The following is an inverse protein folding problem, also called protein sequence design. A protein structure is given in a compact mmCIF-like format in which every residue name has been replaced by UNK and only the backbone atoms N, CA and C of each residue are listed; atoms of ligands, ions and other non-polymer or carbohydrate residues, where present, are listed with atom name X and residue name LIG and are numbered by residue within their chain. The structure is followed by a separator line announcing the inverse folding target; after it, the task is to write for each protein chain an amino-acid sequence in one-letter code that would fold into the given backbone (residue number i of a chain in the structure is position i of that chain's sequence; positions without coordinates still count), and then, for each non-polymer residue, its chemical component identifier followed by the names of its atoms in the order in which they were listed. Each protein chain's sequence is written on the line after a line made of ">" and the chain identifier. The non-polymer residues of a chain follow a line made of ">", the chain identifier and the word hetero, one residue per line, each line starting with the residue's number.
data_IF_470911956090
#
_entry.id   IF_470911956090
#
_cell.length_a   1.000
_cell.length_b   1.000
_cell.length_c   1.000
_cell.angle_alpha   90.00
_cell.angle_beta   90.00
_cell.angle_gamma   90.00
#
_symmetry.space_group_name_H-M   'P 1'
#
loop_
_entity.id
_entity.type
_entity.pdbx_description
1 polymer ?
#
# COMPACT_ATOMS: atom_id res chain seq x y z
N UNK A 1 -32.09 -0.74 9.88
CA UNK A 1 -30.59 -1.72 10.04
C UNK A 1 -30.68 -2.85 10.87
N UNK A 2 -30.24 -3.77 10.86
CA UNK A 2 -30.97 -5.05 11.29
C UNK A 2 -29.28 -5.14 12.22
N UNK A 3 -29.75 -5.97 13.10
CA UNK A 3 -28.15 -6.36 13.99
C UNK A 3 -26.87 -7.00 13.50
N UNK A 4 -27.30 -8.11 11.93
CA UNK A 4 -26.19 -8.55 11.14
C UNK A 4 -25.14 -7.49 10.67
N UNK A 5 -26.24 -6.88 10.08
CA UNK A 5 -25.45 -5.72 9.29
C UNK A 5 -24.46 -4.72 9.79
N UNK A 6 -24.70 -4.73 11.38
CA UNK A 6 -24.12 -3.82 12.46
C UNK A 6 -22.42 -4.72 12.79
N UNK A 7 -22.41 -6.36 12.80
CA UNK A 7 -21.57 -7.13 12.72
C UNK A 7 -20.76 -7.07 11.25
N UNK A 8 -21.47 -7.03 10.44
CA UNK A 8 -20.36 -7.35 9.31
C UNK A 8 -20.12 -5.96 9.59
N UNK A 9 -20.53 -5.03 9.12
CA UNK A 9 -19.59 -3.85 8.97
C UNK A 9 -18.50 -3.57 10.10
N UNK A 10 -19.01 -4.13 11.19
CA UNK A 10 -17.37 -4.15 12.16
C UNK A 10 -16.45 -5.16 11.85
N UNK A 11 -16.60 -6.28 11.58
CA UNK A 11 -15.54 -7.26 10.88
C UNK A 11 -15.28 -6.07 9.87
N UNK A 12 -15.77 -6.32 9.25
CA UNK A 12 -14.95 -5.48 8.24
C UNK A 12 -14.03 -4.45 7.98
N UNK A 13 -14.53 -3.20 9.19
CA UNK A 13 -13.76 -2.62 9.99
C UNK A 13 -12.32 -2.78 10.53
N UNK A 14 -12.83 -4.30 11.17
CA UNK A 14 -11.13 -4.33 12.07
C UNK A 14 -10.43 -5.60 11.19
N UNK A 15 -10.81 -5.89 9.91
CA UNK A 15 -9.93 -6.77 8.94
C UNK A 15 -9.21 -5.70 7.86
N UNK A 16 -10.02 -4.67 7.57
CA UNK A 16 -9.52 -3.40 6.77
C UNK A 16 -9.16 -2.67 7.51
N UNK A 17 -9.58 -1.87 8.54
CA UNK A 17 -8.25 -1.61 9.93
C UNK A 17 -6.74 -2.04 9.92
N UNK A 18 -7.05 -3.38 10.46
CA UNK A 18 -5.58 -4.00 10.74
C UNK A 18 -4.53 -4.14 9.38
N UNK A 19 -5.37 -3.68 8.23
CA UNK A 19 -4.16 -3.88 6.77
C UNK A 19 -3.95 -2.39 6.90
N UNK A 20 -4.69 -1.56 6.90
CA UNK A 20 -4.22 -0.13 6.64
C UNK A 20 -3.52 0.56 8.37
N UNK A 21 -3.56 -0.26 9.88
CA UNK A 21 -2.73 -0.26 10.41
C UNK A 21 -1.28 -0.65 9.68
N UNK A 22 -1.27 -1.64 9.67
CA UNK A 22 0.30 -2.29 9.27
C UNK A 22 0.78 -1.52 7.86
N UNK A 23 0.28 -1.17 6.74
CA UNK A 23 0.55 -0.22 5.87
C UNK A 23 0.97 0.94 6.61
N UNK A 24 0.15 1.51 7.46
CA UNK A 24 0.40 3.23 7.85
C UNK A 24 1.88 3.07 8.69
N UNK A 25 1.82 2.03 9.38
CA UNK A 25 3.53 1.79 10.76
C UNK A 25 4.42 1.74 9.86
N UNK A 26 4.84 0.75 8.65
CA UNK A 26 5.27 0.10 7.97
C UNK A 26 5.78 1.28 6.61
N UNK A 27 4.54 1.81 6.48
CA UNK A 27 5.20 3.56 5.46
C UNK A 27 5.96 4.16 6.52
N UNK A 28 5.52 4.68 7.54
CA UNK A 28 6.31 5.79 8.85
C UNK A 28 7.41 4.85 8.74
N UNK A 29 8.03 3.64 8.87
CA UNK A 29 9.22 3.16 9.22
C UNK A 29 9.96 3.12 7.67
N UNK A 30 9.46 3.02 6.74
CA UNK A 30 10.40 2.78 5.25
C UNK A 30 10.69 3.91 4.75
N UNK A 31 9.89 4.92 5.44
CA UNK A 31 10.17 6.50 5.10
C UNK A 31 11.15 7.19 5.47
N UNK A 32 11.78 6.42 5.89
CA UNK A 32 13.16 7.22 7.16
C UNK A 32 14.26 6.74 5.62
N UNK A 33 14.25 5.88 5.29
CA UNK A 33 14.91 5.10 4.03
C UNK A 33 14.89 4.99 2.47
N UNK A 34 13.77 4.81 2.46
CA UNK A 34 13.30 4.50 1.02
C UNK A 34 13.28 5.75 0.08
N UNK A 35 13.92 5.64 -0.91
CA UNK A 35 13.94 6.29 -2.20
C UNK A 35 13.81 7.86 -1.66
N UNK A 36 14.79 8.50 -0.67
CA UNK A 36 15.19 9.34 -0.05
C UNK A 36 15.17 10.87 -1.38
N UNK A 37 15.76 10.23 -2.48
CA UNK A 37 16.46 11.06 -3.14
C UNK A 37 15.11 11.28 -4.73
N UNK A 38 14.38 9.93 -4.59
CA UNK A 38 13.53 10.42 -5.34
C UNK A 38 11.81 11.59 -5.70
N UNK A 39 11.13 11.92 -6.75
CA UNK A 39 9.84 12.26 -6.86
C UNK A 39 9.23 11.96 -5.87
N UNK A 40 8.15 12.52 -4.94
CA UNK A 40 6.91 12.66 -3.68
C UNK A 40 6.56 11.32 -4.27
N UNK A 41 5.97 11.33 -5.50
CA UNK A 41 5.24 10.07 -6.11
C UNK A 41 5.95 9.01 -6.13
N UNK A 42 7.41 9.13 -6.61
CA UNK A 42 8.17 7.78 -6.81
C UNK A 42 8.77 7.56 -5.09
N UNK A 43 8.60 7.99 -4.16
CA UNK A 43 8.78 8.18 -2.79
C UNK A 43 7.58 7.61 -2.36
N UNK A 44 6.71 8.20 -2.65
CA UNK A 44 5.17 6.93 -1.55
C UNK A 44 5.13 6.05 -2.58
N UNK A 45 5.65 5.81 -3.63
CA UNK A 45 5.06 4.09 -4.53
C UNK A 45 6.05 3.30 -3.72
N UNK A 46 7.01 3.35 -3.66
CA UNK A 46 8.14 2.94 -3.29
C UNK A 46 8.25 2.16 -1.70
N UNK A 47 7.73 3.56 -0.79
CA UNK A 47 7.35 3.17 0.65
C UNK A 47 6.19 2.50 0.99
N UNK A 48 5.10 2.66 0.19
CA UNK A 48 3.95 2.42 0.15
C UNK A 48 3.54 1.20 -0.23
N UNK A 49 4.04 0.69 -1.33
CA UNK A 49 4.44 -0.36 -2.43
C UNK A 49 4.93 -1.48 -1.29
N UNK A 50 6.07 -1.74 -0.78
CA UNK A 50 7.15 -2.26 0.01
C UNK A 50 6.17 -2.47 1.47
N UNK A 51 5.69 -1.60 1.99
CA UNK A 51 4.99 -1.84 3.04
C UNK A 51 3.55 -2.35 2.44
N UNK A 52 3.00 -2.00 1.76
CA UNK A 52 1.76 -3.24 0.90
C UNK A 52 2.16 -5.13 0.67
N UNK A 53 3.59 -5.04 0.54
CA UNK A 53 3.80 -6.18 -0.23
C UNK A 53 4.33 -7.09 1.60
N UNK A 54 5.02 -6.28 2.33
CA UNK A 54 4.83 -7.07 3.69
C UNK A 54 3.87 -7.43 4.26
N UNK A 55 2.90 -6.24 4.50
CA UNK A 55 1.70 -6.76 5.01
C UNK A 55 0.83 -7.92 4.40
N UNK A 56 0.79 -7.49 3.07
CA UNK A 56 0.17 -8.84 2.55
C UNK A 56 0.50 -9.91 2.27
N UNK A 57 1.85 -10.52 2.52
CA UNK A 57 2.46 -11.68 2.47
C UNK A 57 2.77 -11.92 3.61
N UNK A 58 2.46 -10.90 5.31
CA UNK A 58 2.49 -11.57 6.64
C UNK A 58 0.81 -12.19 6.71
N UNK A 59 -0.01 -11.80 5.68
CA UNK A 59 -0.85 -12.25 6.23
C UNK A 59 -1.14 -13.05 5.16
N UNK A 60 -0.90 -12.93 3.99
CA UNK A 60 -0.98 -14.45 2.73
C UNK A 60 -0.55 -15.92 3.68
N UNK A 61 0.75 -15.66 4.51
CA UNK A 61 1.45 -16.88 5.24
C UNK A 61 0.82 -16.45 6.41
N UNK A 62 0.08 -16.21 6.92
CA UNK A 62 -0.53 -16.15 8.72
C UNK A 62 -1.72 -16.70 8.46
N UNK A 63 -2.74 -15.85 7.62
CA UNK A 63 -4.02 -16.30 7.85
C UNK A 63 -4.72 -17.66 7.82
N UNK A 64 -5.38 -17.80 8.23
CA UNK A 64 -6.43 -19.36 8.31
C UNK A 64 -6.86 -19.64 6.64
N UNK A 65 -6.64 -21.06 6.63
CA UNK A 65 -7.21 -21.28 5.37
C UNK A 65 -8.39 -21.38 4.72
N UNK A 66 -8.92 -20.91 5.39
CA UNK A 66 -10.13 -20.05 4.33
C UNK A 66 -10.36 -18.42 4.04
N UNK A 67 -9.33 -18.03 4.30
CA UNK A 67 -9.12 -16.23 4.46
C UNK A 67 -8.11 -16.09 3.45
N UNK A 68 -7.10 -16.87 3.50
CA UNK A 68 -5.57 -16.54 2.61
C UNK A 68 -6.18 -16.02 1.16
N UNK A 69 -6.90 -16.77 0.75
CA UNK A 69 -6.90 -15.60 -0.92
C UNK A 69 -7.59 -14.43 -0.75
N UNK A 70 -7.84 -13.89 0.07
CA UNK A 70 -8.61 -12.58 0.43
C UNK A 70 -7.65 -11.62 0.67
N UNK A 71 -5.96 -12.36 1.38
CA UNK A 71 -5.21 -11.17 1.99
C UNK A 71 -4.51 -10.66 1.44
N UNK A 72 -4.44 -10.38 -0.15
CA UNK A 72 -4.12 -9.44 -0.73
C UNK A 72 -4.83 -8.09 -1.12
N UNK A 73 -5.65 -8.71 -0.71
CA UNK A 73 -6.87 -7.41 -0.85
C UNK A 73 -7.03 -6.58 0.44
N UNK A 74 -6.61 -7.19 2.08
CA UNK A 74 -7.39 -6.72 2.70
C UNK A 74 -6.46 -5.27 2.67
N UNK A 75 -4.57 -5.15 3.12
CA UNK A 75 -4.05 -4.21 3.01
C UNK A 75 -4.11 -2.71 2.28
N UNK A 76 -4.89 -3.24 0.49
CA UNK A 76 -5.29 -2.35 -0.09
C UNK A 76 -6.14 -1.24 -0.26
N UNK A 77 -6.63 -0.96 0.59
CA UNK A 77 -7.42 -0.24 0.42
C UNK A 77 -6.90 1.28 1.50
N UNK A 78 -6.24 0.07 2.87
CA UNK A 78 -5.31 1.28 3.28
C UNK A 78 -3.76 1.44 2.82
N UNK A 79 -3.14 1.05 1.38
CA UNK A 79 -2.46 0.83 0.95
C UNK A 79 -2.32 2.36 0.07
N UNK A 80 -3.60 2.25 -0.61
CA UNK A 80 -3.93 3.21 -1.52
C UNK A 80 -4.22 4.90 -1.05
N UNK A 81 -4.81 4.75 0.50
CA UNK A 81 -5.23 5.81 0.91
C UNK A 81 -3.78 6.52 1.73
N UNK A 82 -2.70 5.51 1.94
CA UNK A 82 -1.66 6.29 2.67
C UNK A 82 -0.95 6.35 1.65
N UNK A 83 -0.80 5.98 0.21
CA UNK A 83 -0.19 6.21 -0.80
C UNK A 83 -0.57 7.85 -1.02
N UNK A 84 -1.69 8.27 -1.39
CA UNK A 84 -2.32 9.37 -1.73
C UNK A 84 -1.65 10.54 -0.57
N UNK A 85 -1.96 9.84 0.80
CA UNK A 85 -1.78 10.78 2.33
C UNK A 85 -0.24 11.08 2.29
N UNK A 86 0.30 10.10 2.20
CA UNK A 86 2.36 10.17 1.63
C UNK A 86 2.26 11.54 0.94
N UNK A 87 1.90 11.05 -0.69
CA UNK A 87 2.60 11.63 -1.74
C UNK A 87 1.89 13.59 -1.95
N UNK A 88 0.26 13.74 -0.87
CA UNK A 88 0.32 14.87 -0.48
C UNK A 88 0.92 15.86 0.23
N UNK A 89 1.73 15.37 1.14
CA UNK A 89 2.17 15.73 2.62
C UNK A 89 4.00 15.67 1.75
N UNK A 90 4.63 14.94 0.64
CA UNK A 90 5.90 14.74 0.26
C UNK A 90 5.75 16.31 -1.05
N UNK A 91 4.88 16.05 -1.70
CA UNK A 91 4.69 17.10 -2.65
C UNK A 91 4.80 18.71 -2.09
N UNK A 92 3.61 18.30 -0.79
CA UNK A 92 3.24 20.01 -0.58
C UNK A 92 4.99 20.49 0.07
N UNK A 93 5.58 19.55 0.99
CA UNK A 93 6.88 20.25 1.28
C UNK A 93 8.15 20.29 0.09
N UNK A 94 7.61 19.26 -0.92
CA UNK A 94 8.75 19.71 -2.46
C UNK A 94 8.48 20.95 -2.83
N UNK A 95 7.00 21.09 -2.73
CA UNK A 95 6.73 22.57 -3.54
C UNK A 95 6.89 23.70 -3.18
N UNK A 96 7.31 23.68 -1.66
CA UNK A 96 7.43 24.67 -0.66
C UNK A 96 9.34 25.00 -0.94
N UNK A 97 9.82 23.99 -0.65
CA UNK A 97 11.13 23.99 -1.55
C UNK A 97 11.54 24.16 -3.01
N UNK A 98 11.14 23.71 -3.66
CA UNK A 98 11.38 24.02 -5.25
C UNK A 98 10.54 25.46 -5.37
N UNK A 99 9.83 26.22 -4.79
CA UNK A 99 9.22 27.72 -4.70
C UNK A 99 10.10 28.55 -4.14
N UNK A 100 11.08 28.24 -2.83
CA UNK A 100 12.37 28.98 -2.64
C UNK A 100 13.56 28.86 -3.76
N UNK A 101 13.19 28.00 -4.67
CA UNK A 101 14.49 27.91 -5.47
C UNK A 101 14.20 27.76 -7.37
N UNK A 102 13.09 28.78 -7.60
CA UNK A 102 12.55 29.35 -8.71
C UNK A 102 12.80 28.66 -9.72
N UNK A 103 12.74 27.76 -10.59
CA UNK A 103 12.46 27.87 -12.39
C UNK A 103 11.96 26.70 -12.74
N UNK A 104 10.69 26.59 -13.05
CA UNK A 104 10.41 25.44 -14.12
C UNK A 104 9.97 24.47 -14.23
N UNK A 105 9.49 23.86 -13.07
CA UNK A 105 8.84 22.04 -12.87
C UNK A 105 7.10 22.35 -13.04
N UNK A 106 6.70 22.08 -14.06
CA UNK A 106 5.29 21.69 -14.50
C UNK A 106 5.05 20.44 -14.23
N UNK A 107 4.02 20.17 -13.00
CA UNK A 107 3.78 19.52 -12.59
C UNK A 107 3.01 18.08 -13.61
N UNK A 108 3.62 17.39 -14.12
CA UNK A 108 3.58 16.75 -15.40
C UNK A 108 2.24 15.41 -14.65
N UNK A 109 1.05 15.54 -15.40
CA UNK A 109 -0.02 14.35 -14.89
C UNK A 109 0.39 12.67 -15.05
N UNK A 110 1.39 12.55 -15.80
CA UNK A 110 2.20 11.27 -15.65
C UNK A 110 2.66 10.57 -14.11
N UNK A 111 2.82 11.72 -13.65
CA UNK A 111 3.77 10.96 -12.20
C UNK A 111 2.58 10.11 -11.46
N UNK A 112 1.63 10.31 -11.41
CA UNK A 112 0.10 9.54 -10.89
C UNK A 112 -0.09 8.15 -11.42
N UNK A 113 -0.03 8.34 -12.75
CA UNK A 113 0.13 6.81 -13.11
C UNK A 113 1.56 6.10 -12.99
N UNK A 114 2.29 6.46 -12.81
CA UNK A 114 3.94 5.81 -12.47
C UNK A 114 3.86 4.92 -10.99
N UNK A 115 2.79 6.19 -10.35
CA UNK A 115 2.82 5.79 -8.80
C UNK A 115 2.27 4.00 -8.76
N UNK A 116 0.50 5.00 -9.34
CA UNK A 116 -0.33 3.60 -9.57
C UNK A 116 0.44 2.55 -10.22
N UNK A 117 1.03 2.45 -11.48
CA UNK A 117 1.27 1.11 -11.49
C UNK A 117 2.37 0.52 -10.78
N UNK A 118 3.17 1.19 -9.74
CA UNK A 118 4.15 0.55 -9.00
C UNK A 118 3.19 -0.56 -7.89
N UNK A 119 2.02 -0.25 -7.36
CA UNK A 119 1.13 -0.22 -6.45
C UNK A 119 0.45 -1.93 -7.78
N UNK A 120 0.28 -1.60 -8.52
CA UNK A 120 -0.61 -2.90 -9.37
C UNK A 120 0.38 -3.91 -9.41
N UNK A 121 2.16 -3.13 -9.73
CA UNK A 121 2.96 -4.33 -9.53
C UNK A 121 2.99 -4.81 -8.59
N UNK A 122 3.53 -4.15 -7.71
CA UNK A 122 3.38 -4.77 -6.22
C UNK A 122 2.13 -5.72 -5.63
N UNK A 123 0.99 -5.45 -6.28
CA UNK A 123 0.10 -6.24 -6.24
C UNK A 123 -0.19 -8.09 -7.15
N UNK A 124 0.62 -7.69 -8.15
CA UNK A 124 0.95 -8.38 -8.94
C UNK A 124 2.26 -9.75 -8.54
N UNK A 125 2.91 -9.02 -7.60
CA UNK A 125 3.85 -9.93 -6.98
C UNK A 125 3.39 -10.56 -5.33
N UNK A 126 2.59 -9.83 -5.17
CA UNK A 126 1.51 -10.34 -3.98
C UNK A 126 0.49 -11.79 -4.37
N UNK A 127 0.05 -11.69 -5.82
CA UNK A 127 -0.44 -12.44 -6.31
C UNK A 127 0.43 -13.91 -6.56
N UNK A 128 1.77 -13.65 -6.87
CA UNK A 128 2.24 -14.64 -7.03
C UNK A 128 3.09 -14.99 -6.00
N UNK A 129 2.90 -14.68 -4.52
CA UNK A 129 3.01 -15.37 -3.79
C UNK A 129 2.29 -15.90 -2.94
N UNK A 130 0.92 -15.35 -3.62
CA UNK A 130 -0.42 -16.17 -2.91
C UNK A 130 -0.86 -17.33 -4.15
N UNK A 131 0.07 -17.76 -5.01
CA UNK A 131 0.04 -18.96 -6.26
C UNK A 131 0.81 -20.06 -5.68
N UNK A 132 2.19 -19.40 -5.15
CA UNK A 132 3.33 -20.16 -4.33
C UNK A 132 3.22 -20.71 -3.17
N UNK A 133 1.91 -20.17 -2.48
CA UNK A 133 1.10 -20.50 -1.30
C UNK A 133 0.36 -22.07 -1.58
N UNK A 134 0.01 -21.64 -2.42
CA UNK A 134 -1.19 -22.56 -3.06
C UNK A 134 -0.07 -23.63 -3.79
N UNK A 135 0.45 -23.58 -4.69
CA UNK A 135 1.08 -24.51 -5.27
C UNK A 135 1.47 -25.16 -3.91
N UNK A 136 2.14 -24.78 -2.93
CA UNK A 136 2.54 -25.33 -2.24
C UNK A 136 1.64 -26.65 -1.24
N UNK A 137 0.29 -26.25 -1.07
CA UNK A 137 -0.43 -26.93 -0.27
C UNK A 137 -1.25 -27.91 -1.40
N UNK A 138 -0.47 -27.84 -2.75
CA UNK A 138 -1.54 -29.02 -3.60
C UNK A 138 -0.75 -30.00 -3.84
N UNK A 139 1.10 -29.97 -3.54
CA UNK A 139 1.83 -30.83 -3.27
C UNK A 139 2.17 -31.92 -2.23
N UNK A 140 1.44 -31.29 -1.24
CA UNK A 140 1.92 -31.50 0.03
C UNK A 140 0.25 -32.02 0.58
#
# INVERSE_FOLDING_TARGET
>A
MGESFKEIALFAVAVFGVGLVMVMILSKILGFFVALKATPTNRAGWTVGIAYLISAGALIFGAPEGYWIYAPLVPLPGALGVFWFIRRGLRSRWIDDDVAHSEGHSIEDGDLVSGLLRLLLMLGVALALMLLRYARQAVF
#
